data_IF_482209392412
#
_entry.id   IF_482209392412
#
_cell.length_a   1.000
_cell.length_b   1.000
_cell.length_c   1.000
_cell.angle_alpha   90.00
_cell.angle_beta   90.00
_cell.angle_gamma   90.00
#
_symmetry.space_group_name_H-M   'P 1'
#
loop_
_entity.id
_entity.type
_entity.pdbx_description
1 polymer ?
#
# COMPACT_ATOMS: atom_id res chain seq x y z
N UNK A 1 -24.97 0.08 0.67
CA UNK A 1 -25.81 1.24 0.14
C UNK A 1 -24.53 2.70 1.31
N UNK A 2 -23.66 3.41 0.08
CA UNK A 2 -22.90 4.05 0.51
C UNK A 2 -24.03 5.32 0.67
N UNK A 3 -23.87 5.88 2.04
CA UNK A 3 -24.40 7.20 2.07
C UNK A 3 -23.92 8.41 1.50
N UNK A 4 -24.00 9.09 0.34
CA UNK A 4 -23.20 10.39 0.50
C UNK A 4 -23.77 11.39 1.66
N UNK A 5 -22.70 12.01 2.06
CA UNK A 5 -22.96 13.25 2.11
C UNK A 5 -22.34 14.69 1.84
N UNK A 6 -23.11 15.40 1.35
CA UNK A 6 -22.80 16.65 0.48
C UNK A 6 -22.63 17.35 1.53
N UNK A 7 -21.05 18.27 1.13
CA UNK A 7 -20.60 19.49 1.37
C UNK A 7 -18.95 19.84 1.48
N UNK A 8 -19.19 20.41 -0.22
CA UNK A 8 -18.55 22.19 -0.48
C UNK A 8 -17.12 21.89 -0.75
N UNK A 9 -16.68 22.22 -1.73
CA UNK A 9 -15.49 23.35 -2.17
C UNK A 9 -14.30 23.19 -1.87
N UNK A 10 -13.54 22.53 -2.37
CA UNK A 10 -11.98 22.99 -3.07
C UNK A 10 -11.06 23.48 -2.06
N UNK A 11 -9.88 22.69 -1.99
CA UNK A 11 -8.94 22.66 -1.65
C UNK A 11 -7.70 21.04 -2.91
N UNK A 12 -7.19 21.43 -3.91
CA UNK A 12 -5.84 20.83 -4.34
C UNK A 12 -6.42 19.69 -4.64
N UNK A 13 -6.79 19.15 -6.28
CA UNK A 13 -6.50 17.71 -6.98
C UNK A 13 -5.29 17.24 -6.76
N UNK A 14 -5.10 16.20 -6.14
CA UNK A 14 -5.02 14.67 -6.82
C UNK A 14 -5.50 13.60 -5.47
N UNK A 15 -6.83 13.47 -5.47
CA UNK A 15 -7.01 12.30 -4.88
C UNK A 15 -7.21 11.03 -5.92
N UNK A 16 -6.25 10.74 -6.16
CA UNK A 16 -5.70 9.30 -6.39
C UNK A 16 -7.04 8.52 -6.41
N UNK A 17 -7.74 8.20 -7.49
CA UNK A 17 -8.90 7.04 -7.34
C UNK A 17 -8.17 6.17 -6.63
N UNK A 18 -8.42 5.60 -5.41
CA UNK A 18 -8.36 4.99 -4.75
C UNK A 18 -9.93 3.90 -5.49
N UNK A 19 -9.56 3.38 -6.73
CA UNK A 19 -10.08 2.30 -6.68
C UNK A 19 -10.66 0.98 -5.67
N UNK A 20 -11.52 0.63 -5.17
CA UNK A 20 -12.52 0.34 -3.88
C UNK A 20 -11.03 -1.14 -4.25
N UNK A 21 -10.02 -1.13 -3.82
CA UNK A 21 -9.12 -1.94 -3.33
C UNK A 21 -9.60 -2.30 -1.92
N UNK A 22 -9.44 -3.33 -1.34
CA UNK A 22 -9.73 -3.46 0.17
C UNK A 22 -8.03 -3.16 0.87
N UNK A 23 -7.90 -2.78 1.96
CA UNK A 23 -7.03 -2.07 2.31
C UNK A 23 -6.18 -3.26 2.51
N UNK A 24 -4.56 -2.85 2.96
CA UNK A 24 -4.16 -4.60 3.33
C UNK A 24 -3.86 -5.21 4.70
N UNK A 25 -3.70 -6.48 4.98
CA UNK A 25 -3.99 -6.66 6.22
C UNK A 25 -2.90 -7.72 6.50
N UNK A 26 -2.72 -8.01 8.24
CA UNK A 26 -1.34 -9.39 8.42
C UNK A 26 -2.23 -10.45 8.47
N UNK A 27 -1.72 -11.63 7.71
CA UNK A 27 -2.15 -12.92 7.75
C UNK A 27 -1.28 -13.85 7.78
N UNK A 28 -1.37 -14.94 7.50
CA UNK A 28 -0.64 -16.41 7.79
C UNK A 28 -0.11 -16.45 5.97
N UNK A 29 0.75 -17.27 5.48
CA UNK A 29 1.99 -17.76 6.66
C UNK A 29 2.50 -16.66 6.95
N UNK A 30 3.11 -16.58 8.29
CA UNK A 30 4.06 -16.14 9.28
C UNK A 30 5.68 -15.59 8.28
N UNK A 31 6.50 -14.53 8.33
CA UNK A 31 7.83 -14.80 8.67
C UNK A 31 8.73 -15.56 8.95
N UNK A 32 9.64 -16.03 8.76
CA UNK A 32 11.19 -16.39 9.35
C UNK A 32 10.74 -16.25 10.76
N UNK A 33 10.79 -15.28 11.18
CA UNK A 33 10.87 -14.63 12.47
C UNK A 33 9.33 -15.11 13.71
N UNK A 34 8.57 -15.89 12.89
CA UNK A 34 7.17 -15.83 13.12
C UNK A 34 6.29 -14.56 13.39
N UNK A 35 6.64 -13.86 12.34
CA UNK A 35 5.53 -12.80 12.84
C UNK A 35 4.82 -12.62 11.38
N UNK A 36 3.39 -12.26 11.81
CA UNK A 36 2.42 -12.39 10.40
C UNK A 36 3.10 -11.27 9.09
N UNK A 37 2.75 -12.13 8.15
CA UNK A 37 3.14 -11.08 6.79
C UNK A 37 2.23 -10.04 6.49
N UNK A 38 2.30 -8.85 5.99
CA UNK A 38 1.51 -8.34 5.06
C UNK A 38 1.15 -8.87 3.78
N UNK A 39 -0.53 -8.59 3.07
CA UNK A 39 -0.74 -9.12 2.58
C UNK A 39 -1.83 -8.33 2.23
N UNK A 40 -2.23 -8.09 0.23
CA UNK A 40 -3.64 -7.46 0.05
C UNK A 40 -4.20 -8.86 -0.61
N UNK A 41 -5.35 -8.70 -1.25
CA UNK A 41 -6.42 -9.65 -1.54
C UNK A 41 -5.95 -10.24 -2.81
N UNK A 42 -5.55 -9.26 -4.24
CA UNK A 42 -5.05 -9.93 -4.93
C UNK A 42 -3.64 -10.73 -4.70
N UNK A 43 -2.85 -11.60 -5.48
CA UNK A 43 -1.82 -12.46 -5.26
C UNK A 43 -0.43 -11.87 -5.76
N UNK A 44 -0.80 -10.98 -6.60
CA UNK A 44 -0.34 -9.65 -7.60
C UNK A 44 -0.03 -8.23 -6.87
N UNK A 45 -0.82 -8.07 -5.61
CA UNK A 45 -0.66 -6.65 -5.48
C UNK A 45 0.05 -7.09 -3.70
N UNK A 46 0.71 -5.93 -3.94
CA UNK A 46 1.77 -5.31 -3.09
C UNK A 46 0.95 -4.30 -2.00
N UNK A 47 1.09 -4.38 -0.61
CA UNK A 47 1.43 -4.12 0.22
C UNK A 47 2.57 -2.72 0.50
N UNK A 48 1.44 -1.18 0.50
CA UNK A 48 2.90 -0.34 0.66
C UNK A 48 2.82 1.06 0.63
N UNK A 49 3.60 1.83 1.10
CA UNK A 49 3.43 3.15 1.74
C UNK A 49 4.05 4.19 0.53
N UNK A 50 3.61 5.71 0.34
CA UNK A 50 4.49 6.75 -0.10
C UNK A 50 6.00 7.16 0.44
N UNK A 51 6.68 7.31 -0.26
CA UNK A 51 7.70 8.03 0.29
C UNK A 51 7.06 9.66 0.24
N UNK A 52 7.70 11.02 1.23
CA UNK A 52 6.84 11.65 1.02
C UNK A 52 7.01 12.66 0.10
N UNK A 53 7.70 12.74 -0.67
CA UNK A 53 7.56 13.11 -2.25
C UNK A 53 7.23 12.52 -3.25
N UNK A 54 6.87 11.25 -3.21
CA UNK A 54 6.62 10.55 -4.38
C UNK A 54 5.43 9.10 -3.84
N UNK A 55 4.67 9.00 -4.72
CA UNK A 55 3.50 7.80 -5.06
C UNK A 55 4.52 6.53 -5.32
N UNK A 56 3.85 5.56 -4.37
CA UNK A 56 4.62 3.92 -4.66
C UNK A 56 3.92 3.52 -6.26
N UNK A 57 4.42 3.27 -6.97
CA UNK A 57 4.30 2.56 -8.16
C UNK A 57 5.42 1.51 -8.45
N UNK A 58 5.26 0.61 -9.25
CA UNK A 58 6.05 -0.63 -9.96
C UNK A 58 6.56 0.42 -11.89
N UNK A 59 8.16 0.28 -11.73
CA UNK A 59 8.76 0.62 -13.38
C UNK A 59 9.67 -0.39 -13.08
N UNK A 60 9.68 -0.61 -14.64
CA UNK A 60 10.67 -1.70 -15.34
C UNK A 60 12.20 -0.89 -14.87
N UNK A 61 12.97 -1.23 -14.20
CA UNK A 61 14.50 -1.06 -14.03
C UNK A 61 15.43 -1.92 -15.14
N UNK A 62 16.87 -1.99 -14.52
CA UNK A 62 18.07 -2.91 -15.48
C UNK A 62 17.86 -4.43 -14.74
N UNK A 63 17.13 -4.12 -13.84
CA UNK A 63 17.28 -5.88 -13.08
C UNK A 63 15.94 -6.13 -13.49
N UNK A 64 14.81 -5.67 -13.59
CA UNK A 64 13.33 -6.01 -13.89
C UNK A 64 12.82 -5.32 -12.93
N UNK A 65 11.34 -5.61 -13.06
CA UNK A 65 10.62 -4.25 -11.80
C UNK A 65 10.88 -4.25 -10.80
N UNK A 66 11.07 -3.01 -10.21
CA UNK A 66 11.27 -2.38 -8.93
C UNK A 66 10.29 -1.70 -8.40
N UNK A 67 10.03 -1.68 -7.13
CA UNK A 67 9.25 -0.80 -6.64
C UNK A 67 10.06 0.56 -6.64
N UNK A 68 9.08 1.58 -6.74
CA UNK A 68 10.00 3.52 -6.92
C UNK A 68 8.93 4.32 -6.31
N UNK A 69 9.58 5.33 -5.40
CA UNK A 69 8.37 6.23 -4.99
C UNK A 69 7.96 5.73 -3.33
N UNK A 70 8.56 4.22 -2.89
CA UNK A 70 7.22 4.13 -1.84
C UNK A 70 8.55 2.96 -1.24
N UNK A 71 7.86 2.28 0.11
CA UNK A 71 8.09 1.38 0.39
C UNK A 71 7.05 0.04 1.22
N UNK A 72 7.61 -1.10 0.84
CA UNK A 72 6.75 -2.13 2.01
C UNK A 72 6.73 -1.73 3.28
N UNK A 73 4.91 -2.04 3.16
CA UNK A 73 4.29 -2.07 4.35
C UNK A 73 4.58 -3.38 5.43
N UNK A 74 4.89 -3.58 6.84
CA UNK A 74 4.88 -4.51 7.23
C UNK A 74 3.81 -4.87 8.27
N UNK A 75 3.43 -5.83 8.99
CA UNK A 75 3.24 -6.48 10.64
C UNK A 75 3.70 -5.53 11.01
N UNK A 76 3.38 -5.32 12.23
CA UNK A 76 4.15 -4.92 13.68
C UNK A 76 4.30 -6.41 14.58
N UNK A 77 4.81 -6.36 15.50
CA UNK A 77 5.21 -7.20 16.46
C UNK A 77 3.22 -7.56 17.36
N UNK A 78 2.72 -6.59 17.07
CA UNK A 78 1.72 -6.73 17.44
C UNK A 78 0.23 -7.01 16.19
N UNK A 79 1.04 -7.59 15.12
CA UNK A 79 0.15 -7.74 14.32
C UNK A 79 -0.68 -6.92 13.31
N UNK A 80 0.14 -5.87 13.88
CA UNK A 80 -0.77 -4.47 13.08
C UNK A 80 -0.02 -4.05 11.82
N UNK A 81 -0.58 -3.37 10.63
CA UNK A 81 0.21 -3.19 9.52
C UNK A 81 0.93 -1.35 10.02
N UNK A 82 2.06 -1.49 9.50
CA UNK A 82 2.81 -0.37 10.07
C UNK A 82 3.50 -0.10 8.84
N UNK A 83 3.71 1.38 7.89
CA UNK A 83 4.53 1.67 7.64
C UNK A 83 6.03 1.92 7.58
N UNK A 84 7.44 1.63 6.78
CA UNK A 84 8.43 2.03 7.72
C UNK A 84 8.91 3.76 7.79
N UNK A 85 9.53 3.21 8.56
CA UNK A 85 10.24 5.03 8.80
C UNK A 85 10.60 5.93 7.85
N UNK A 86 9.94 6.96 7.73
CA UNK A 86 9.94 7.76 6.65
C UNK A 86 9.28 8.08 5.35
N UNK A 87 8.07 7.06 5.94
CA UNK A 87 7.11 6.88 4.78
C UNK A 87 6.21 8.19 5.31
N UNK A 88 4.27 8.33 4.40
CA UNK A 88 3.62 9.24 4.70
C UNK A 88 2.19 8.10 3.97
N UNK A 89 1.52 8.74 4.96
CA UNK A 89 -0.04 8.16 4.35
C UNK A 89 0.03 6.90 5.35
N UNK A 90 -1.51 6.18 5.11
CA UNK A 90 -2.01 4.62 5.42
C UNK A 90 -1.23 3.78 4.52
N UNK A 91 -0.93 2.54 4.88
CA UNK A 91 -0.46 1.63 4.11
C UNK A 91 -1.78 1.25 2.90
N UNK A 92 -1.39 0.65 1.38
CA UNK A 92 -2.28 0.55 0.52
C UNK A 92 -1.92 -0.30 -0.09
N UNK A 93 -2.58 -0.79 -1.15
CA UNK A 93 -1.99 -2.20 -2.20
C UNK A 93 -2.29 -1.68 -3.42
N UNK A 94 -0.79 -1.68 -3.95
CA UNK A 94 -0.65 -1.82 -5.63
C UNK A 94 -0.45 -2.92 -6.36
N UNK A 95 -0.49 -3.13 -7.36
CA UNK A 95 -0.54 -4.07 -8.32
C UNK A 95 0.90 -4.01 -9.14
N UNK A 96 1.24 -5.19 -9.19
CA UNK A 96 2.48 -5.65 -10.43
C UNK A 96 2.19 -5.83 -11.46
N UNK A 97 2.33 -5.11 -12.46
CA UNK A 97 2.20 -5.28 -13.69
C UNK A 97 2.62 -6.34 -14.40
N UNK A 98 3.40 -7.49 -13.79
CA UNK A 98 4.52 -8.07 -14.47
C UNK A 98 3.98 -9.30 -14.03
N UNK A 99 3.26 -9.60 -12.39
CA UNK A 99 3.11 -11.04 -11.99
C UNK A 99 2.29 -11.70 -12.39
#
# INVERSE_FOLDING_TARGET
MCLLRPAIIAALALAASAGCAPPPYCGLPADATGRLVAYCDSPRDQPVCDEPDAEAHFEEGARGIQLVGGRVASCSSDDELVCPPGTVGEPYCITDPQL
#
